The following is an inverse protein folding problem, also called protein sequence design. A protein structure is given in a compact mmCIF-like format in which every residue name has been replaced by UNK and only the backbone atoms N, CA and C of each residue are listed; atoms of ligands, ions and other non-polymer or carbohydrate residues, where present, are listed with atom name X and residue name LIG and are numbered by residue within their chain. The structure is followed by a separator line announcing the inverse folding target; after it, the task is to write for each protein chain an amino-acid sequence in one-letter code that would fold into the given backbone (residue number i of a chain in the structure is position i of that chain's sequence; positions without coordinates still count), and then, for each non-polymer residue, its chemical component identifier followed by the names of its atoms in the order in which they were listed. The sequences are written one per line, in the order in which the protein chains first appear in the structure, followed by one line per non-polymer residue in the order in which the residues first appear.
data_IF_196464322626
#
_entry.id   IF_196464322626
#
_cell.length_a   1.000
_cell.length_b   1.000
_cell.length_c   1.000
_cell.angle_alpha   90.00
_cell.angle_beta   90.00
_cell.angle_gamma   90.00
#
_symmetry.space_group_name_H-M   'P 1'
#
loop_
_entity.id
_entity.type
_entity.pdbx_description
1 polymer ?
#
# COMPACT_ATOMS: atom_id res chain seq x y z
N UNK A 1 -14.38 12.95 3.72
CA UNK A 1 -13.34 11.98 3.33
C UNK A 1 -13.23 12.53 1.61
N UNK A 2 -11.67 12.74 1.65
CA UNK A 2 -11.27 13.36 0.31
C UNK A 2 -11.23 12.14 -0.60
N UNK A 3 -11.73 12.01 -2.04
CA UNK A 3 -11.39 10.99 -2.96
C UNK A 3 -10.15 11.68 -3.66
N UNK A 4 -9.19 10.84 -4.12
CA UNK A 4 -8.79 11.47 -5.16
C UNK A 4 -9.35 10.79 -6.58
N UNK A 5 -8.60 11.45 -7.74
CA UNK A 5 -9.27 10.42 -9.17
C UNK A 5 -8.97 9.58 -9.00
N UNK A 6 -9.27 8.23 -10.13
CA UNK A 6 -8.58 7.31 -10.37
C UNK A 6 -7.14 7.44 -11.47
N UNK A 7 -6.22 7.41 -11.26
CA UNK A 7 -5.13 6.73 -12.27
C UNK A 7 -5.22 5.51 -12.75
N UNK A 8 -5.00 6.13 -14.29
CA UNK A 8 -5.43 4.65 -15.05
C UNK A 8 -3.83 4.11 -15.92
N UNK A 9 -2.70 4.75 -15.74
CA UNK A 9 -1.74 4.89 -15.95
C UNK A 9 -0.76 5.71 -15.59
N UNK A 10 0.89 5.13 -15.66
CA UNK A 10 1.50 6.20 -14.95
C UNK A 10 1.86 6.92 -15.53
N UNK A 11 1.77 7.47 -16.81
CA UNK A 11 2.16 8.13 -17.73
C UNK A 11 0.77 9.24 -17.74
N UNK A 12 0.01 9.26 -17.12
CA UNK A 12 -1.73 9.88 -17.23
C UNK A 12 -1.53 10.11 -15.49
N UNK A 13 -0.76 10.75 -15.01
CA UNK A 13 -1.49 11.07 -13.42
C UNK A 13 -1.58 12.50 -14.04
N UNK A 14 -2.67 12.96 -13.19
CA UNK A 14 -3.12 13.90 -13.48
C UNK A 14 -1.89 15.40 -12.83
N UNK A 15 -2.18 16.90 -13.15
CA UNK A 15 -1.17 17.77 -12.55
C UNK A 15 -1.64 18.21 -11.17
N UNK A 16 -2.80 17.45 -10.80
CA UNK A 16 -2.90 17.79 -9.10
C UNK A 16 -2.11 16.94 -7.84
N UNK A 17 -1.91 15.95 -8.50
CA UNK A 17 -0.93 15.06 -7.93
C UNK A 17 0.36 15.71 -7.87
N UNK A 18 1.15 15.15 -6.30
CA UNK A 18 2.56 15.86 -6.19
C UNK A 18 3.27 14.25 -6.34
N UNK A 19 4.11 13.57 -6.97
CA UNK A 19 4.98 12.33 -7.17
C UNK A 19 5.95 12.65 -5.95
N UNK A 20 5.62 11.91 -5.01
CA UNK A 20 6.84 11.59 -3.72
C UNK A 20 8.06 10.76 -3.96
N UNK A 21 7.76 9.94 -4.95
CA UNK A 21 8.28 8.52 -5.51
C UNK A 21 8.05 7.65 -6.17
N UNK A 22 9.18 6.98 -7.39
CA UNK A 22 8.65 5.91 -7.76
C UNK A 22 9.86 4.95 -7.13
N UNK A 23 9.05 3.28 -6.53
CA UNK A 23 10.20 2.15 -6.49
C UNK A 23 10.02 1.30 -7.36
N UNK A 24 11.34 0.86 -6.96
CA UNK A 24 11.10 -0.55 -8.62
C UNK A 24 10.91 -2.16 -7.23
N UNK A 25 10.33 -2.75 -7.93
CA UNK A 25 10.57 -4.17 -6.74
C UNK A 25 11.42 -4.77 -7.66
N UNK A 26 12.59 -5.15 -6.64
CA UNK A 26 13.94 -5.92 -7.88
C UNK A 26 13.23 -7.03 -7.93
N UNK A 27 12.28 -7.80 -7.66
CA UNK A 27 11.56 -8.87 -7.82
C UNK A 27 10.42 -9.35 -8.57
N UNK A 28 9.83 -7.95 -8.59
CA UNK A 28 8.89 -7.75 -10.16
C UNK A 28 9.21 -6.42 -10.73
N UNK A 29 10.01 -6.44 -11.08
CA UNK A 29 10.55 -5.45 -12.03
C UNK A 29 9.66 -4.91 -13.46
N UNK A 30 8.84 -5.57 -13.88
CA UNK A 30 8.01 -4.90 -14.58
C UNK A 30 6.44 -4.33 -13.94
N UNK A 31 5.93 -4.33 -12.55
CA UNK A 31 5.49 -3.59 -12.19
C UNK A 31 5.91 -1.63 -11.99
N UNK A 32 5.10 -0.88 -12.07
CA UNK A 32 4.98 0.58 -11.68
C UNK A 32 4.81 0.68 -10.19
N UNK A 33 5.47 1.45 -8.95
CA UNK A 33 4.98 2.08 -8.28
C UNK A 33 5.05 3.24 -7.82
N UNK A 34 4.07 4.28 -7.85
CA UNK A 34 3.96 5.42 -7.53
C UNK A 34 3.44 5.94 -6.57
N UNK A 35 4.13 6.36 -5.46
CA UNK A 35 3.64 7.23 -4.12
C UNK A 35 3.73 8.56 -4.98
N UNK A 36 2.48 9.11 -4.43
CA UNK A 36 1.84 10.28 -4.44
C UNK A 36 1.20 10.78 -3.55
N UNK A 37 1.51 12.56 -3.56
CA UNK A 37 0.08 12.76 -2.64
C UNK A 37 -0.75 13.65 -3.25
N UNK A 38 -2.34 13.63 -2.93
CA UNK A 38 -3.66 14.06 -3.29
C UNK A 38 -4.00 14.79 -2.02
N UNK A 39 -3.55 16.38 -1.78
CA UNK A 39 -3.91 17.06 -0.78
C UNK A 39 -3.62 16.26 0.91
N UNK A 40 -4.11 15.93 1.40
CA UNK A 40 -4.19 14.75 2.72
C UNK A 40 -3.87 13.60 3.00
N UNK A 41 -3.94 12.99 1.46
CA UNK A 41 -3.71 11.66 1.24
C UNK A 41 -2.65 10.89 0.69
N UNK A 42 -2.15 9.93 1.28
CA UNK A 42 -1.23 9.54 0.55
C UNK A 42 -1.76 8.20 -0.52
N UNK A 43 -1.29 8.29 -1.88
CA UNK A 43 -2.35 7.49 -2.96
C UNK A 43 -0.76 6.56 -3.79
N UNK A 44 -0.94 5.12 -3.45
CA UNK A 44 -0.19 4.18 -3.65
C UNK A 44 -0.67 3.80 -5.40
N UNK A 45 -0.45 4.29 -6.43
CA UNK A 45 -0.62 3.65 -7.47
C UNK A 45 -0.09 2.53 -7.85
N UNK A 46 -0.23 1.47 -8.47
CA UNK A 46 0.43 -0.11 -8.77
C UNK A 46 0.18 -0.69 -10.27
N UNK A 47 1.04 -0.71 -11.45
CA UNK A 47 0.19 -1.28 -12.51
C UNK A 47 1.01 -2.14 -12.99
N UNK A 48 1.13 -2.84 -14.07
CA UNK A 48 1.82 -3.79 -14.90
C UNK A 48 1.28 -4.59 -16.14
N UNK A 49 2.03 -4.91 -17.38
CA UNK A 49 1.11 -5.44 -18.46
C UNK A 49 1.08 -6.74 -17.81
N UNK A 50 -0.22 -7.13 -18.12
CA UNK A 50 -0.58 -8.48 -17.82
C UNK A 50 -0.73 -9.44 -19.28
N UNK A 51 0.00 -10.89 -19.43
CA UNK A 51 -0.39 -11.27 -20.88
C UNK A 51 -1.55 -12.35 -20.38
N UNK A 52 -2.67 -12.56 -21.18
CA UNK A 52 -3.69 -13.60 -21.32
C UNK A 52 -2.76 -14.87 -21.92
N UNK A 53 -2.87 -16.29 -20.92
CA UNK A 53 -1.90 -16.90 -21.34
C UNK A 53 -2.73 -17.83 -22.47
N UNK A 54 -3.63 -17.93 -22.47
CA UNK A 54 -4.30 -18.64 -23.79
C UNK A 54 -4.57 -17.49 -24.86
N UNK A 55 -4.43 -16.53 -25.31
CA UNK A 55 -4.89 -15.95 -26.29
C UNK A 55 -3.41 -14.94 -26.57
N UNK A 56 -2.74 -14.92 -25.91
CA UNK A 56 -0.88 -13.62 -25.86
C UNK A 56 -1.80 -12.77 -25.93
N UNK A 57 -2.66 -12.12 -25.65
CA UNK A 57 -3.29 -10.46 -25.34
C UNK A 57 -2.50 -10.25 -24.14
N UNK A 58 -2.13 -8.83 -24.70
CA UNK A 58 -1.52 -7.82 -23.35
C UNK A 58 -2.60 -6.95 -23.20
N UNK A 59 -3.14 -6.51 -22.26
CA UNK A 59 -3.42 -5.81 -21.12
C UNK A 59 -3.10 -4.81 -19.86
N UNK A 60 -3.25 -3.60 -20.00
CA UNK A 60 -2.36 -2.85 -18.29
C UNK A 60 -3.63 -3.32 -17.78
N UNK A 61 -2.73 -3.76 -16.81
CA UNK A 61 -3.92 -3.60 -15.29
C UNK A 61 -3.56 -2.47 -14.62
N UNK A 62 -4.15 -1.81 -13.62
CA UNK A 62 -3.38 -1.13 -12.49
C UNK A 62 -4.53 -1.18 -11.18
N UNK A 63 -3.99 -0.73 -10.23
CA UNK A 63 -4.89 -0.67 -9.19
C UNK A 63 -4.10 0.91 -8.03
N UNK A 64 -5.13 1.55 -7.61
CA UNK A 64 -5.00 2.43 -7.02
C UNK A 64 -5.23 2.27 -5.78
N UNK A 65 -4.57 2.20 -4.79
CA UNK A 65 -4.87 2.82 -3.12
C UNK A 65 -4.56 3.73 -1.98
N UNK A 66 -5.48 4.67 -1.41
CA UNK A 66 -5.80 5.60 -0.61
C UNK A 66 -5.67 5.51 0.46
N UNK A 67 -4.84 6.63 1.19
CA UNK A 67 -4.66 5.99 2.64
C UNK A 67 -4.46 7.69 2.84
N UNK A 68 -4.75 7.65 4.54
CA UNK A 68 -4.63 9.24 4.89
C UNK A 68 -3.40 9.42 4.84
N UNK A 69 -2.45 10.73 5.13
CA UNK A 69 -1.01 10.75 5.08
C UNK A 69 -0.36 9.95 6.40
N UNK A 70 -1.05 10.18 7.76
CA UNK A 70 -0.75 9.12 8.92
C UNK A 70 -0.50 7.78 8.96
N UNK A 71 -0.68 7.24 7.23
CA UNK A 71 -0.37 5.82 7.31
C UNK A 71 1.00 5.65 6.70
N UNK A 72 1.94 6.83 6.52
CA UNK A 72 3.21 6.60 6.56
C UNK A 72 3.92 6.14 8.13
N UNK A 73 3.25 6.88 8.71
CA UNK A 73 4.00 6.38 10.68
C UNK A 73 3.31 5.42 10.95
N UNK A 74 2.02 5.15 10.49
CA UNK A 74 1.49 4.15 11.13
C UNK A 74 1.62 2.98 10.78
N UNK A 75 2.31 2.53 9.63
CA UNK A 75 2.72 1.33 9.09
C UNK A 75 4.05 0.72 9.97
N UNK A 76 4.91 1.98 10.04
CA UNK A 76 6.27 1.41 10.95
C UNK A 76 5.99 1.41 12.36
N UNK A 77 5.23 2.12 12.53
CA UNK A 77 4.50 1.46 13.85
C UNK A 77 3.66 0.11 14.22
N UNK A 78 3.00 -0.36 13.40
CA UNK A 78 2.71 -1.64 12.57
C UNK A 78 3.78 -2.94 12.51
N UNK A 79 4.89 -2.34 11.80
CA UNK A 79 5.65 -3.65 11.14
C UNK A 79 6.20 -3.84 13.03
N UNK A 80 6.63 -2.67 13.66
CA UNK A 80 7.74 -2.80 15.21
C UNK A 80 6.07 -4.04 16.13
N UNK A 81 4.90 -3.44 16.20
CA UNK A 81 4.06 -4.32 16.63
C UNK A 81 3.91 -5.83 16.44
N UNK A 82 4.42 -5.91 15.02
CA UNK A 82 4.06 -7.38 14.67
C UNK A 82 5.63 -8.08 15.07
N UNK A 83 6.38 -7.24 14.95
CA UNK A 83 7.81 -8.09 15.31
C UNK A 83 7.98 -8.46 17.17
N UNK A 84 7.24 -7.32 17.73
CA UNK A 84 7.15 -7.32 19.29
C UNK A 84 6.52 -8.89 19.46
N UNK A 85 6.91 -9.54 20.42
CA UNK A 85 6.55 -10.67 20.92
C UNK A 85 4.91 -10.20 21.67
N UNK A 86 4.34 -11.48 21.76
CA UNK A 86 2.92 -10.83 22.34
C UNK A 86 3.14 -10.78 24.19
N UNK A 87 3.99 -11.32 24.11
CA UNK A 87 4.46 -10.83 25.81
C UNK A 87 5.13 -9.96 26.09
N UNK A 88 5.19 -8.94 25.11
CA UNK A 88 6.12 -7.97 25.50
C UNK A 88 5.23 -6.87 24.96
N UNK A 89 3.98 -7.38 24.56
CA UNK A 89 2.94 -5.97 23.84
C UNK A 89 2.57 -6.34 22.63
N UNK A 90 3.07 -6.95 21.73
CA UNK A 90 3.09 -7.13 20.22
C UNK A 90 1.79 -7.78 19.76
N UNK A 91 1.46 -8.22 18.98
CA UNK A 91 0.18 -8.91 18.37
C UNK A 91 -0.06 -10.22 19.48
N UNK A 92 -1.34 -10.18 19.48
CA UNK A 92 -1.68 -11.61 20.87
C UNK A 92 -1.94 -13.07 19.61
N UNK A 93 -1.31 -13.77 20.01
CA UNK A 93 -1.55 -15.30 19.93
C UNK A 93 -2.72 -15.82 19.21
N UNK A 94 -2.32 -16.40 17.99
CA UNK A 94 -3.36 -16.83 17.09
C UNK A 94 -3.92 -15.70 16.33
N UNK A 95 -3.69 -14.16 16.44
CA UNK A 95 -3.93 -13.43 15.56
C UNK A 95 -2.79 -13.24 13.95
N UNK A 96 -3.55 -12.45 13.07
CA UNK A 96 -2.73 -12.14 12.00
C UNK A 96 -3.04 -10.57 11.62
N UNK A 97 -3.75 -10.15 12.20
CA UNK A 97 -4.42 -8.90 11.34
C UNK A 97 -4.86 -7.95 12.85
N UNK A 98 -4.89 -6.55 12.92
CA UNK A 98 -5.05 -5.58 13.83
C UNK A 98 -5.74 -4.47 13.08
N UNK A 99 -6.69 -3.54 13.51
CA UNK A 99 -7.30 -2.30 12.59
C UNK A 99 -7.12 -1.25 13.99
N UNK A 100 -7.03 -0.31 13.34
CA UNK A 100 -6.96 1.46 13.90
C UNK A 100 -7.45 2.44 13.31
N UNK A 101 -7.81 3.14 13.93
CA UNK A 101 -8.22 4.46 13.48
C UNK A 101 -7.27 5.69 12.93
N UNK A 102 -6.56 5.93 11.57
CA UNK A 102 -5.89 6.82 11.70
C UNK A 102 -6.57 7.93 10.59
N UNK A 103 -6.23 9.32 11.15
CA UNK A 103 -6.73 10.54 10.72
C UNK A 103 -8.31 10.28 9.93
N UNK A 104 -8.79 9.27 11.12
CA UNK A 104 -10.37 9.36 10.60
C UNK A 104 -10.90 8.16 10.00
N UNK A 105 -10.01 7.38 9.21
CA UNK A 105 -9.75 6.16 8.70
C UNK A 105 -9.58 5.29 9.15
N UNK A 106 -10.44 4.08 8.87
CA UNK A 106 -9.93 2.85 9.61
C UNK A 106 -9.33 1.90 8.43
N UNK A 107 -7.79 1.56 9.02
CA UNK A 107 -6.83 1.12 8.54
C UNK A 107 -6.79 -0.41 9.14
N UNK A 108 -6.63 -1.55 8.29
CA UNK A 108 -5.88 -3.07 8.46
C UNK A 108 -4.86 -2.98 8.17
N UNK A 109 -3.90 -3.85 9.33
CA UNK A 109 -2.67 -4.06 8.73
C UNK A 109 -2.72 -6.11 9.55
N UNK A 110 -2.20 -6.55 8.19
CA UNK A 110 -2.32 -8.13 8.16
C UNK A 110 -1.30 -8.83 7.96
N UNK A 111 -0.44 -10.02 8.68
CA UNK A 111 0.22 -10.53 8.25
C UNK A 111 -0.63 -11.61 6.88
N UNK A 112 0.20 -12.27 6.24
CA UNK A 112 -0.39 -13.31 5.18
C UNK A 112 0.65 -14.34 5.01
N UNK A 113 0.09 -15.21 4.06
CA UNK A 113 1.08 -16.12 3.19
C UNK A 113 0.46 -15.51 1.81
N UNK A 114 1.13 -15.59 0.77
CA UNK A 114 1.05 -15.28 -0.88
C UNK A 114 0.54 -13.77 -1.01
N UNK A 115 1.09 -12.60 -0.22
CA UNK A 115 1.37 -11.70 -0.32
C UNK A 115 2.58 -11.24 -1.63
N UNK A 116 1.95 -10.42 -2.47
CA UNK A 116 2.48 -10.12 -3.95
C UNK A 116 2.83 -11.04 -4.94
N UNK A 117 2.52 -12.19 -4.62
CA UNK A 117 2.84 -13.65 -5.49
C UNK A 117 2.56 -14.78 -4.83
N UNK A 118 2.93 -16.04 -5.35
CA UNK A 118 2.58 -17.37 -4.79
C UNK A 118 4.34 -17.49 -3.86
N UNK A 119 3.89 -17.96 -2.84
CA UNK A 119 5.45 -18.53 -1.76
C UNK A 119 6.19 -17.90 -1.12
N UNK A 120 5.61 -16.58 -1.36
CA UNK A 120 5.27 -15.43 -0.56
C UNK A 120 5.12 -14.90 0.80
N UNK A 121 5.42 -14.83 2.02
CA UNK A 121 4.60 -14.05 3.13
C UNK A 121 4.74 -12.19 2.86
N UNK A 122 4.14 -11.80 3.69
CA UNK A 122 4.35 -10.42 3.42
C UNK A 122 2.87 -9.58 4.71
N UNK A 123 3.17 -8.56 4.36
CA UNK A 123 2.00 -7.89 4.52
C UNK A 123 0.71 -6.99 4.18
N UNK A 124 -0.29 -6.83 4.43
CA UNK A 124 -1.45 -5.88 3.46
C UNK A 124 -1.61 -4.59 4.54
N UNK A 125 -1.57 -3.59 4.09
CA UNK A 125 -2.23 -2.54 4.58
C UNK A 125 -3.67 -2.61 3.60
N UNK A 126 -4.88 -2.57 4.19
CA UNK A 126 -5.59 -1.92 3.70
C UNK A 126 -6.63 -1.22 4.65
N UNK A 127 -7.66 -0.29 3.53
CA UNK A 127 -7.89 1.05 4.14
C UNK A 127 -9.81 0.72 4.11
N UNK A 128 -10.08 -0.24 4.98
CA UNK A 128 -11.92 0.09 5.23
C UNK A 128 -12.81 0.85 5.31
N UNK A 129 -12.13 2.05 4.89
CA UNK A 129 -13.22 3.13 5.14
C UNK A 129 -12.95 3.06 2.96
N UNK A 130 -12.68 2.57 2.11
CA UNK A 130 -12.33 2.89 0.97
C UNK A 130 -12.40 1.78 0.14
N UNK A 131 -13.37 1.82 -0.44
CA UNK A 131 -13.64 0.82 -1.74
C UNK A 131 -12.88 0.47 -3.10
N UNK A 132 -12.62 0.02 -3.75
CA UNK A 132 -11.64 0.00 -4.93
C UNK A 132 -12.95 0.55 -5.86
N UNK A 133 -12.17 1.42 -6.64
CA UNK A 133 -12.64 2.24 -8.15
C UNK A 133 -13.11 0.92 -8.66
N UNK A 134 -14.70 1.47 -9.37
CA UNK A 134 -15.22 0.79 -10.35
C UNK A 134 -15.98 -0.73 -9.41
N UNK A 135 -15.97 -0.57 -7.75
CA UNK A 135 -16.66 -1.53 -7.62
C UNK A 135 -17.95 -0.88 -6.61
N UNK A 136 -19.18 -1.69 -6.20
CA UNK A 136 -20.27 -1.50 -5.76
C UNK A 136 -19.97 -0.37 -4.14
N UNK A 137 -20.79 0.14 -3.95
CA UNK A 137 -20.35 0.82 -2.42
C UNK A 137 -20.68 0.01 -1.00
N UNK A 138 -21.71 -1.21 -1.73
CA UNK A 138 -21.38 -2.35 -0.67
C UNK A 138 -20.39 -3.36 -0.82
N UNK A 139 -19.92 -3.20 -1.84
CA UNK A 139 -18.14 -4.11 -1.98
C UNK A 139 -17.69 -4.40 -0.74
N UNK A 140 -17.29 -5.48 -0.08
CA UNK A 140 -16.16 -5.67 0.52
C UNK A 140 -14.24 -5.67 -0.15
N UNK A 141 -14.38 -4.88 -1.50
CA UNK A 141 -13.45 -5.42 -1.87
C UNK A 141 -12.66 -3.68 -1.49
N UNK A 142 -12.05 -3.66 -0.81
CA UNK A 142 -11.13 -2.32 0.03
C UNK A 142 -9.89 -2.32 -0.94
N UNK A 143 -9.51 -0.51 -0.77
CA UNK A 143 -8.50 -0.30 -1.30
C UNK A 143 -6.92 -0.98 -0.25
N UNK A 144 -5.96 -1.14 -1.15
CA UNK A 144 -4.94 -1.90 -0.08
C UNK A 144 -3.48 -1.96 -1.01
N UNK A 145 -2.34 -1.74 -0.25
CA UNK A 145 -1.19 -2.19 -0.65
C UNK A 145 -0.36 -3.65 0.10
N UNK A 146 0.03 -4.75 -0.60
CA UNK A 146 1.20 -5.26 -0.32
C UNK A 146 2.34 -4.85 -0.19
N UNK A 147 3.34 -5.87 1.36
CA UNK A 147 4.39 -5.37 1.38
C UNK A 147 4.98 -6.91 1.48
N UNK A 148 5.48 -7.07 0.35
CA UNK A 148 5.91 -8.80 0.29
C UNK A 148 7.42 -8.40 0.78
N UNK A 149 6.69 -10.09 1.70
CA UNK A 149 9.02 -10.34 2.48
C UNK A 149 9.92 -9.82 1.54
N UNK A 150 10.29 -10.50 0.43
CA UNK A 150 11.18 -10.12 -0.43
C UNK A 150 11.28 -8.38 -0.49
N UNK A 151 10.50 -8.40 -1.16
CA UNK A 151 10.24 -6.57 -1.06
C UNK A 151 10.60 -5.82 -0.13
N UNK A 152 9.80 -5.78 0.89
CA UNK A 152 10.09 -5.31 2.47
C UNK A 152 11.49 -5.19 2.85
N UNK A 153 11.97 -6.55 2.53
CA UNK A 153 13.42 -6.83 3.30
C UNK A 153 14.35 -6.75 2.70
N UNK A 154 14.25 -7.42 1.50
CA UNK A 154 15.56 -7.47 0.61
C UNK A 154 15.57 -6.36 -0.33
N UNK A 155 14.68 -5.82 -0.47
CA UNK A 155 13.97 -4.98 -2.36
C UNK A 155 14.00 -3.58 -1.27
N UNK A 156 14.17 -2.94 -0.08
CA UNK A 156 14.62 -1.41 -0.04
C UNK A 156 13.59 -0.69 0.40
N UNK A 157 12.39 -1.33 0.20
CA UNK A 157 10.99 -0.81 0.50
C UNK A 157 10.81 -0.64 2.17
N UNK A 158 11.18 -0.90 3.12
CA UNK A 158 11.61 -0.46 4.35
C UNK A 158 12.10 0.50 4.58
N UNK A 159 13.42 0.65 4.05
CA UNK A 159 13.91 1.81 4.39
C UNK A 159 13.12 3.06 3.53
N UNK A 160 12.55 2.42 2.07
CA UNK A 160 11.93 3.72 1.61
C UNK A 160 10.68 4.21 2.29
N UNK A 161 9.90 3.22 2.85
CA UNK A 161 8.71 3.78 4.00
C UNK A 161 9.40 4.69 5.15
N UNK A 162 10.23 3.96 5.82
CA UNK A 162 10.87 4.71 6.84
C UNK A 162 11.01 6.17 6.54
N UNK A 163 11.91 6.45 5.26
CA UNK A 163 12.24 7.95 4.90
C UNK A 163 11.20 9.04 4.63
N UNK A 164 10.04 8.17 4.04
CA UNK A 164 8.48 8.88 3.82
C UNK A 164 7.80 8.98 5.39
N UNK A 165 7.98 8.27 6.02
CA UNK A 165 7.30 8.44 7.47
C UNK A 165 7.85 9.65 8.07
N UNK A 166 9.55 9.69 8.21
CA UNK A 166 10.39 10.51 8.45
C UNK A 166 9.88 11.51 8.27
N UNK A 167 9.78 12.34 6.54
CA UNK A 167 9.61 13.21 5.93
C UNK A 167 8.23 13.97 6.60
N UNK A 168 7.10 12.99 6.60
CA UNK A 168 5.69 13.44 7.08
C UNK A 168 6.07 13.93 8.09
N UNK A 169 6.46 13.23 9.27
CA UNK A 169 6.82 13.81 10.82
C UNK A 169 7.12 14.98 10.69
N UNK A 170 8.16 15.34 9.89
CA UNK A 170 8.79 16.81 9.59
C UNK A 170 8.41 17.37 9.01
N UNK A 171 6.61 17.66 8.92
CA UNK A 171 6.03 18.44 8.32
C UNK A 171 6.69 18.69 6.36
N UNK A 172 6.99 17.83 5.74
CA UNK A 172 7.84 18.21 4.50
C UNK A 172 7.01 18.04 3.83
N UNK A 173 5.40 17.90 3.66
CA UNK A 173 4.52 17.56 3.37
C UNK A 173 3.45 17.87 3.10
N UNK A 174 3.63 19.38 3.74
CA UNK A 174 2.15 20.49 4.04
C UNK A 174 2.34 21.49 2.95
#
# INVERSE_FOLDING_TARGET
MIIPPEITHPKQVPEKFTLLATVVDPFDKDRDYLFLKYQKILVIFTGHNRKNLETGEIKYSFYQACFPMGALTWVMKMLDFFFTPPKDGGLAAGKIATTEQVDGEKLMFTRGMCVGGPDHGGYMLENLSRINYGRKPDSQSYQGFDFPDPFLFDGGLMEFWQDLAAKYERGEFD
#
